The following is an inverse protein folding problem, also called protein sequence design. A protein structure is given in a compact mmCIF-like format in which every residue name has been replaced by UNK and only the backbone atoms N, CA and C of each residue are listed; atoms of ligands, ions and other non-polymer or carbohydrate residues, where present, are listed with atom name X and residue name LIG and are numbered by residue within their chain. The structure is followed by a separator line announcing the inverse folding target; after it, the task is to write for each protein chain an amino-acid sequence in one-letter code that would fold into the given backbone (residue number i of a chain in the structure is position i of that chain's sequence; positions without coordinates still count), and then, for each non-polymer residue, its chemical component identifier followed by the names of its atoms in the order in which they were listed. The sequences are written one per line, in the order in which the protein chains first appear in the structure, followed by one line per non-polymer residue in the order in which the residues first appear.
data_IF_663298313907
#
_entry.id   IF_663298313907
#
_cell.length_a   1.000
_cell.length_b   1.000
_cell.length_c   1.000
_cell.angle_alpha   90.00
_cell.angle_beta   90.00
_cell.angle_gamma   90.00
#
_symmetry.space_group_name_H-M   'P 1'
#
loop_
_entity.id
_entity.type
_entity.pdbx_description
1 polymer ?
#
# COMPACT_ATOMS: atom_id res chain seq x y z
N UNK A 1 9.76 -19.26 12.84
CA UNK A 1 9.55 -18.20 13.91
C UNK A 1 8.82 -17.05 13.63
N UNK A 2 7.46 -16.84 13.51
CA UNK A 2 6.44 -15.64 13.70
C UNK A 2 6.89 -14.40 14.39
N UNK A 3 7.45 -13.72 13.87
CA UNK A 3 7.82 -12.45 15.00
C UNK A 3 6.86 -12.21 15.47
N UNK A 4 7.05 -11.44 16.81
CA UNK A 4 6.22 -11.18 17.59
C UNK A 4 5.40 -9.75 17.67
N UNK A 5 5.43 -9.58 16.44
CA UNK A 5 5.16 -8.70 15.57
C UNK A 5 3.76 -8.44 15.27
N UNK A 6 2.53 -7.45 15.67
CA UNK A 6 1.45 -7.56 15.18
C UNK A 6 1.11 -7.86 13.72
N UNK A 7 0.76 -8.47 13.30
CA UNK A 7 0.41 -8.09 11.59
C UNK A 7 0.26 -7.16 10.51
N UNK A 8 0.80 -7.21 10.02
CA UNK A 8 1.00 -6.26 8.79
C UNK A 8 0.10 -6.47 8.08
N UNK A 9 -1.05 -5.55 7.43
CA UNK A 9 -1.63 -5.74 6.47
C UNK A 9 -1.70 -4.22 5.26
N UNK A 10 -1.39 -4.82 4.39
CA UNK A 10 -1.26 -3.50 3.52
C UNK A 10 -1.98 -3.30 2.22
N UNK A 11 -2.89 -2.38 1.94
CA UNK A 11 -3.84 -1.83 1.03
C UNK A 11 -3.38 -1.12 -0.33
N UNK A 12 -3.38 -1.37 -1.44
CA UNK A 12 -3.66 -0.35 -2.68
C UNK A 12 -4.33 0.90 -2.79
N UNK A 13 -4.14 1.57 -2.97
CA UNK A 13 -5.16 2.55 -2.95
C UNK A 13 -4.93 3.71 -4.18
N UNK A 14 -5.97 4.14 -5.17
CA UNK A 14 -5.73 4.96 -6.04
C UNK A 14 -6.51 6.05 -5.94
N UNK A 15 -7.25 7.12 -7.12
CA UNK A 15 -8.14 7.74 -6.99
C UNK A 15 -9.55 7.17 -7.15
N UNK A 16 -9.94 5.75 -7.24
CA UNK A 16 -10.97 5.34 -7.82
C UNK A 16 -11.88 4.67 -6.79
N UNK A 17 -13.66 4.52 -6.95
CA UNK A 17 -14.51 3.42 -6.32
C UNK A 17 -13.85 2.51 -6.11
N UNK A 18 -13.52 1.42 -6.58
CA UNK A 18 -12.96 0.46 -6.24
C UNK A 18 -11.67 0.21 -5.13
N UNK A 19 -11.07 1.23 -4.91
CA UNK A 19 -9.83 1.64 -3.64
C UNK A 19 -10.91 1.88 -2.31
N UNK A 20 -11.64 2.57 -2.29
CA UNK A 20 -12.39 3.37 -1.33
C UNK A 20 -13.36 1.70 -0.88
N UNK A 21 -13.70 1.16 -1.57
CA UNK A 21 -14.43 0.07 -1.63
C UNK A 21 -13.36 -1.38 -0.81
N UNK A 22 -12.43 -1.46 -1.55
CA UNK A 22 -11.33 -2.09 -1.08
C UNK A 22 -11.08 -1.80 0.71
N UNK A 23 -10.86 -0.20 1.21
CA UNK A 23 -10.33 -0.16 2.02
C UNK A 23 -11.69 -0.22 3.36
N UNK A 24 -13.13 -0.05 2.87
CA UNK A 24 -14.50 -0.55 3.26
C UNK A 24 -14.49 -1.95 4.28
N UNK A 25 -14.00 -2.52 2.96
CA UNK A 25 -14.19 -4.49 3.86
C UNK A 25 -13.36 -4.89 4.05
N UNK A 26 -11.96 -4.17 3.78
CA UNK A 26 -10.75 -4.44 4.90
C UNK A 26 -11.19 -4.28 6.83
N UNK A 27 -11.67 -2.83 6.55
CA UNK A 27 -12.26 -2.66 7.97
C UNK A 27 -13.24 -3.76 8.43
N UNK A 28 -14.12 -4.08 7.60
CA UNK A 28 -15.31 -5.03 7.71
C UNK A 28 -14.87 -6.44 8.19
N UNK A 29 -14.00 -6.54 7.63
CA UNK A 29 -13.79 -8.67 7.05
C UNK A 29 -12.26 -8.66 8.00
N UNK A 30 -11.33 -8.34 7.71
CA UNK A 30 -9.79 -8.14 7.86
C UNK A 30 -9.23 -7.27 8.99
N UNK A 31 -10.16 -6.12 9.58
CA UNK A 31 -9.59 -5.64 10.56
C UNK A 31 -9.27 -6.48 12.06
N UNK A 32 -8.08 -6.57 12.44
CA UNK A 32 -8.27 -6.68 14.03
C UNK A 32 -7.36 -5.58 14.90
N UNK A 33 -7.55 -5.63 16.46
CA UNK A 33 -6.94 -5.18 17.12
C UNK A 33 -5.04 -5.75 16.77
N UNK A 34 -4.27 -4.63 17.05
CA UNK A 34 -3.10 -4.63 16.85
C UNK A 34 -2.87 -4.87 15.55
N UNK A 35 -3.16 -5.01 14.62
CA UNK A 35 -2.66 -4.80 13.36
C UNK A 35 -1.84 -4.14 13.17
N UNK A 36 -0.76 -3.87 12.15
CA UNK A 36 -0.54 -2.50 11.05
C UNK A 36 -1.15 -2.38 10.03
N UNK A 37 -2.07 -1.56 9.56
CA UNK A 37 -2.34 -1.21 8.26
C UNK A 37 -0.88 -0.28 7.49
N UNK A 38 -0.99 -0.67 5.92
CA UNK A 38 -0.22 0.15 5.07
C UNK A 38 -1.07 0.83 3.96
N UNK A 39 -1.48 2.21 3.91
CA UNK A 39 -1.68 2.39 2.73
C UNK A 39 -0.99 3.32 1.66
N UNK A 40 -0.93 2.01 0.40
CA UNK A 40 0.34 2.74 -0.65
C UNK A 40 -0.76 3.16 -1.90
N UNK A 41 -0.26 4.34 -1.87
CA UNK A 41 -0.84 5.29 -3.00
C UNK A 41 0.69 5.05 -4.43
N UNK A 42 0.89 4.26 -5.51
CA UNK A 42 1.56 4.34 -6.16
C UNK A 42 1.26 5.28 -7.47
N UNK A 43 2.23 6.45 -7.62
CA UNK A 43 1.58 7.35 -8.74
C UNK A 43 2.65 7.05 -9.63
N UNK A 44 2.21 7.02 -11.21
CA UNK A 44 3.30 7.00 -12.25
C UNK A 44 3.73 8.51 -12.32
N UNK A 45 5.42 8.17 -12.05
CA UNK A 45 6.42 9.45 -12.60
C UNK A 45 6.09 9.55 -13.96
N UNK A 46 5.67 10.28 -14.92
CA UNK A 46 5.76 10.80 -16.19
C UNK A 46 7.46 11.06 -16.21
N UNK A 47 8.24 10.61 -17.16
CA UNK A 47 9.02 11.69 -17.61
C UNK A 47 8.91 12.90 -18.01
N UNK A 48 9.82 14.18 -17.45
CA UNK A 48 11.43 13.78 -17.02
C UNK A 48 11.86 13.56 -15.64
N UNK A 49 10.92 13.22 -15.18
CA UNK A 49 11.34 13.62 -13.05
C UNK A 49 11.80 12.90 -12.69
N UNK A 50 12.45 11.05 -13.91
CA UNK A 50 14.09 10.72 -13.63
C UNK A 50 14.60 11.10 -14.17
N UNK A 51 16.02 11.66 -13.36
CA UNK A 51 17.46 11.92 -13.85
C UNK A 51 17.78 10.85 -14.37
N UNK A 52 18.48 10.85 -15.63
CA UNK A 52 18.50 9.95 -17.09
C UNK A 52 19.95 9.11 -16.72
N UNK A 53 20.31 8.98 -15.55
CA UNK A 53 21.17 8.51 -15.32
C UNK A 53 21.74 7.89 -13.95
N UNK A 54 20.87 7.26 -13.37
CA UNK A 54 21.15 6.25 -12.10
C UNK A 54 21.20 4.86 -12.28
N UNK A 55 21.29 3.91 -13.05
CA UNK A 55 21.00 3.07 -13.52
C UNK A 55 22.63 2.38 -14.23
N UNK A 56 23.42 2.47 -13.97
CA UNK A 56 25.18 1.54 -14.52
C UNK A 56 24.76 0.73 -13.69
N UNK A 57 24.66 -0.78 -14.02
CA UNK A 57 24.83 -2.09 -13.06
C UNK A 57 25.91 -2.54 -13.98
#
# INVERSE_FOLDING_TARGET
MASSEGRVVCIAVDGSDHSEKAFDWYKEQIYRDGDRLIVVHSHELHPPALPRKCITL
#
